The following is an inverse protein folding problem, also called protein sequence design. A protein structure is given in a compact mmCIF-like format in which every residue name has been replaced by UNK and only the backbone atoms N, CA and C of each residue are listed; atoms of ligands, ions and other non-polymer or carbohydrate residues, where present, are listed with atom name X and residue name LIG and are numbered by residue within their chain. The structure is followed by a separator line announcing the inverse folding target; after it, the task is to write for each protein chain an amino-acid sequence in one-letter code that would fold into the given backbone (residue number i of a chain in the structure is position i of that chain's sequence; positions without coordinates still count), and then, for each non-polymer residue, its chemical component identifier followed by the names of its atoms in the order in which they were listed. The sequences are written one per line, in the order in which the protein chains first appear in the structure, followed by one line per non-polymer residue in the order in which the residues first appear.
data_IF_260291601052
#
_entry.id   IF_260291601052
#
_cell.length_a   1.000
_cell.length_b   1.000
_cell.length_c   1.000
_cell.angle_alpha   90.00
_cell.angle_beta   90.00
_cell.angle_gamma   90.00
#
_symmetry.space_group_name_H-M   'P 1'
#
loop_
_entity.id
_entity.type
_entity.pdbx_description
1 polymer ?
#
# COMPACT_ATOMS: atom_id res chain seq x y z
N UNK A 1 -0.31 18.21 -29.87
CA UNK A 1 1.30 18.08 -30.55
C UNK A 1 1.87 17.70 -28.60
N UNK A 2 1.76 16.12 -28.97
CA UNK A 2 2.37 15.39 -27.60
C UNK A 2 4.00 15.54 -27.36
N UNK A 3 4.13 16.52 -26.18
CA UNK A 3 5.28 16.22 -26.21
C UNK A 3 6.21 15.32 -25.62
N UNK A 4 7.05 14.04 -26.50
CA UNK A 4 7.17 12.81 -26.56
C UNK A 4 6.21 11.63 -26.53
N UNK A 5 4.74 11.74 -26.88
CA UNK A 5 4.27 10.87 -26.98
C UNK A 5 3.89 10.22 -26.17
N UNK A 6 3.41 11.25 -24.80
CA UNK A 6 2.93 10.83 -23.81
C UNK A 6 1.67 11.32 -23.59
N UNK A 7 0.51 10.19 -23.14
CA UNK A 7 -0.94 10.52 -23.07
C UNK A 7 -0.99 12.16 -22.60
N UNK A 8 -1.98 12.89 -22.29
CA UNK A 8 -2.12 14.10 -21.40
C UNK A 8 -1.88 13.81 -19.79
N UNK A 9 -2.34 12.92 -19.46
CA UNK A 9 -2.51 12.45 -18.08
C UNK A 9 -1.01 11.89 -17.87
N UNK A 10 -0.81 11.37 -18.59
CA UNK A 10 0.83 11.16 -18.38
C UNK A 10 1.95 11.90 -17.81
N UNK A 11 1.64 12.80 -19.09
CA UNK A 11 2.14 14.12 -18.65
C UNK A 11 2.02 14.92 -17.41
N UNK A 12 0.41 15.30 -17.35
CA UNK A 12 -0.06 15.98 -15.74
C UNK A 12 0.51 14.85 -14.50
N UNK A 13 0.41 13.80 -14.48
CA UNK A 13 1.42 12.67 -13.61
C UNK A 13 2.86 13.22 -13.36
N UNK A 14 4.02 13.24 -14.87
CA UNK A 14 5.26 13.30 -14.63
C UNK A 14 5.05 15.36 -13.72
N UNK A 15 4.34 16.00 -14.41
CA UNK A 15 4.48 17.30 -13.79
C UNK A 15 4.05 17.53 -12.28
N UNK A 16 3.32 16.54 -12.36
CA UNK A 16 2.73 17.26 -10.60
C UNK A 16 3.66 16.14 -9.85
N UNK A 17 4.16 14.85 -9.98
CA UNK A 17 5.80 14.27 -9.51
C UNK A 17 6.60 15.26 -9.38
N UNK A 18 7.27 16.43 -10.56
CA UNK A 18 8.24 17.56 -10.37
C UNK A 18 7.48 18.37 -9.39
N UNK A 19 6.37 18.72 -9.25
CA UNK A 19 5.76 19.86 -8.08
C UNK A 19 5.73 18.91 -6.71
N UNK A 20 5.78 18.14 -6.57
CA UNK A 20 5.46 16.97 -5.25
C UNK A 20 7.61 17.05 -4.86
N UNK A 21 8.51 17.11 -5.72
CA UNK A 21 9.65 17.04 -5.63
C UNK A 21 10.50 18.42 -5.62
N UNK A 22 9.41 19.54 -5.73
CA UNK A 22 9.66 20.64 -5.59
C UNK A 22 9.06 20.78 -4.25
N UNK A 23 8.01 20.86 -3.82
CA UNK A 23 7.02 21.11 -2.65
C UNK A 23 8.43 20.35 -1.66
N UNK A 24 8.43 19.33 -1.60
CA UNK A 24 9.64 18.58 -0.65
C UNK A 24 10.43 19.16 -0.34
N UNK A 25 11.78 19.48 -1.32
CA UNK A 25 12.63 20.85 -1.63
C UNK A 25 12.58 21.84 -0.52
N UNK A 26 10.74 22.68 -1.08
CA UNK A 26 10.80 23.64 -0.17
C UNK A 26 9.87 23.31 1.37
N UNK A 27 9.44 22.48 1.76
CA UNK A 27 9.15 22.09 3.15
C UNK A 27 10.77 21.87 3.74
N UNK A 28 11.55 21.14 3.31
CA UNK A 28 12.93 20.21 3.91
C UNK A 28 13.74 22.28 3.96
N UNK A 29 13.67 23.57 3.55
CA UNK A 29 13.97 24.39 3.87
C UNK A 29 13.12 24.97 4.74
N UNK A 30 12.27 25.01 4.84
CA UNK A 30 10.97 25.48 6.33
C UNK A 30 11.56 24.65 7.34
N UNK A 31 11.32 23.53 7.16
CA UNK A 31 12.28 22.69 8.48
C UNK A 31 13.17 22.89 9.02
N UNK A 32 14.40 23.19 8.45
CA UNK A 32 15.58 23.90 8.46
C UNK A 32 15.34 25.11 9.19
N UNK A 33 14.78 25.67 8.51
CA UNK A 33 14.59 27.19 9.44
C UNK A 33 13.85 27.28 10.27
N UNK A 34 12.72 26.17 11.07
CA UNK A 34 12.09 26.19 11.73
C UNK A 34 10.67 27.46 11.93
N UNK A 35 10.51 26.72 10.50
CA UNK A 35 9.33 28.21 10.33
C UNK A 35 8.01 27.07 11.01
N UNK A 36 7.39 28.45 11.50
CA UNK A 36 5.96 28.07 12.30
C UNK A 36 4.92 26.81 11.45
N UNK A 37 4.73 26.13 12.75
CA UNK A 37 3.48 24.74 11.72
C UNK A 37 2.52 25.65 10.81
N UNK A 38 1.95 26.72 10.83
CA UNK A 38 0.96 27.25 10.55
C UNK A 38 1.50 27.57 9.22
N UNK A 39 2.59 28.01 8.68
CA UNK A 39 2.97 28.54 7.49
C UNK A 39 3.38 27.76 6.68
N UNK A 40 3.71 26.36 7.39
CA UNK A 40 4.09 24.79 6.67
C UNK A 40 3.25 24.45 6.17
N UNK A 41 1.73 24.02 7.40
CA UNK A 41 0.08 23.94 6.88
C UNK A 41 -0.37 24.73 5.17
N UNK A 42 -0.39 25.92 5.58
CA UNK A 42 -0.71 26.43 4.64
C UNK A 42 0.47 26.36 2.90
N UNK A 43 1.44 26.41 3.15
CA UNK A 43 2.59 25.83 2.01
C UNK A 43 1.75 24.60 1.61
N UNK A 44 1.85 23.75 2.05
CA UNK A 44 1.68 22.42 2.00
C UNK A 44 -0.23 22.37 1.55
N UNK A 45 -0.98 23.14 2.09
CA UNK A 45 -2.50 23.07 1.58
C UNK A 45 -2.10 23.36 0.12
N UNK A 46 -1.99 24.80 -0.20
CA UNK A 46 -1.28 25.38 -1.41
C UNK A 46 -1.30 24.03 -2.22
N UNK A 47 0.21 23.94 -2.23
CA UNK A 47 1.22 23.34 -2.72
C UNK A 47 0.04 21.51 -3.53
N UNK A 48 -0.41 20.83 -2.31
CA UNK A 48 -1.20 19.87 -2.91
C UNK A 48 -2.77 20.39 -3.46
N UNK A 49 -2.89 21.37 -3.15
CA UNK A 49 -4.50 21.48 -4.09
C UNK A 49 -3.94 21.72 -5.27
N UNK A 50 -2.89 22.57 -5.87
CA UNK A 50 -2.64 22.63 -7.41
C UNK A 50 -1.82 21.17 -7.50
N UNK A 51 -0.80 19.99 -6.84
CA UNK A 51 -0.91 19.02 -7.77
C UNK A 51 -2.00 18.32 -7.82
N UNK A 52 -3.32 18.58 -6.70
CA UNK A 52 -3.98 17.60 -7.14
C UNK A 52 -5.21 17.72 -8.23
N UNK A 53 -5.00 19.70 -8.55
CA UNK A 53 -6.24 20.40 -9.87
C UNK A 53 -5.28 19.60 -11.07
N UNK A 54 -3.65 19.62 -11.36
CA UNK A 54 -2.85 19.10 -12.28
C UNK A 54 -2.99 17.52 -12.37
N UNK A 55 -2.91 16.73 -11.44
CA UNK A 55 -3.44 14.88 -11.80
C UNK A 55 -4.74 15.23 -11.80
N UNK A 56 -5.55 15.31 -10.92
CA UNK A 56 -6.91 14.44 -10.96
C UNK A 56 -7.76 15.32 -11.93
N UNK A 57 -7.87 17.06 -11.79
CA UNK A 57 -8.58 18.47 -12.24
C UNK A 57 -9.07 18.59 -11.24
N UNK A 58 -9.60 20.01 -11.85
CA UNK A 58 -10.41 20.98 -10.78
C UNK A 58 -11.42 20.12 -10.33
N UNK A 59 -12.69 19.25 -11.05
CA UNK A 59 -14.00 18.76 -10.44
C UNK A 59 -13.56 17.84 -8.88
N UNK A 60 -12.42 16.96 -9.23
CA UNK A 60 -11.83 15.91 -8.34
C UNK A 60 -11.22 16.38 -6.87
N UNK A 61 -10.51 17.51 -7.19
CA UNK A 61 -9.94 18.52 -6.38
C UNK A 61 -10.78 19.58 -5.41
N UNK A 62 -11.65 19.28 -6.10
CA UNK A 62 -12.91 20.54 -5.02
C UNK A 62 -13.49 19.23 -3.95
N UNK A 63 -13.95 17.64 -5.03
CA UNK A 63 -14.49 16.64 -4.31
C UNK A 63 -13.64 16.58 -2.69
N UNK A 64 -12.47 15.89 -3.20
CA UNK A 64 -11.28 15.75 -2.23
C UNK A 64 -10.95 16.64 -0.67
N UNK A 65 -11.32 18.07 -1.43
CA UNK A 65 -10.99 18.65 -0.50
C UNK A 65 -12.67 18.89 0.52
N UNK A 66 -13.74 18.71 0.37
CA UNK A 66 -14.82 18.83 0.31
C UNK A 66 -14.55 17.44 1.42
N UNK A 67 -14.21 16.26 0.64
CA UNK A 67 -14.28 15.47 2.05
C UNK A 67 -13.54 15.66 3.23
N UNK A 68 -12.12 16.27 3.27
CA UNK A 68 -11.34 17.05 3.74
C UNK A 68 -11.59 17.64 4.61
N UNK A 69 -12.88 18.84 4.00
CA UNK A 69 -13.46 19.67 5.12
C UNK A 69 -14.52 18.98 6.02
N UNK A 70 -15.75 18.09 5.57
CA UNK A 70 -16.32 17.37 6.27
C UNK A 70 -15.80 16.56 7.16
N UNK A 71 -14.34 16.30 7.23
CA UNK A 71 -13.80 15.33 7.90
C UNK A 71 -13.30 16.27 9.27
N UNK A 72 -12.40 17.31 9.34
CA UNK A 72 -12.65 18.45 9.46
C UNK A 72 -13.49 18.84 10.87
N UNK A 73 -14.94 19.07 10.30
CA UNK A 73 -15.77 19.25 10.76
C UNK A 73 -16.20 18.16 11.76
N UNK A 74 -16.19 17.02 11.73
CA UNK A 74 -16.98 15.74 12.27
C UNK A 74 -15.28 16.05 13.63
N UNK A 75 -14.12 16.20 13.18
CA UNK A 75 -12.92 16.02 14.05
C UNK A 75 -13.57 17.30 15.33
N UNK A 76 -14.27 18.28 14.97
CA UNK A 76 -14.83 19.44 16.26
C UNK A 76 -15.58 18.73 17.25
N UNK A 77 -16.52 17.64 16.63
CA UNK A 77 -17.89 16.94 17.55
C UNK A 77 -16.89 15.90 18.74
N UNK A 78 -16.65 15.97 19.85
CA UNK A 78 -15.98 15.52 20.88
C UNK A 78 -16.70 13.90 20.57
N UNK A 79 -17.43 13.55 20.26
CA UNK A 79 -17.63 11.90 19.95
C UNK A 79 -16.82 10.99 18.85
N UNK A 80 -16.92 11.69 17.59
CA UNK A 80 -16.02 11.49 16.66
C UNK A 80 -14.38 11.54 17.18
N UNK A 81 -13.83 12.15 18.40
CA UNK A 81 -12.70 12.44 18.47
C UNK A 81 -12.46 11.21 20.01
N UNK A 82 -13.61 10.92 20.80
CA UNK A 82 -13.25 9.46 21.11
C UNK A 82 -13.33 8.33 20.71
N UNK A 83 -14.04 8.29 19.67
CA UNK A 83 -14.59 7.11 18.71
C UNK A 83 -14.13 7.06 17.39
N UNK A 84 -12.82 7.02 17.44
CA UNK A 84 -11.56 7.12 16.27
C UNK A 84 -12.13 5.89 15.16
N UNK A 85 -12.52 4.74 15.25
CA UNK A 85 -13.63 3.99 14.10
C UNK A 85 -14.22 4.49 13.79
N UNK A 86 -15.29 5.18 14.21
CA UNK A 86 -16.28 5.66 13.52
C UNK A 86 -15.78 6.61 12.31
N UNK A 87 -14.76 7.35 12.26
CA UNK A 87 -14.46 8.46 11.12
C UNK A 87 -13.97 7.92 9.97
N UNK A 88 -13.11 6.22 10.40
CA UNK A 88 -12.44 5.70 9.52
C UNK A 88 -13.79 4.89 9.12
N UNK A 89 -14.82 4.41 9.50
CA UNK A 89 -16.25 3.82 8.95
C UNK A 89 -16.34 4.50 7.81
N UNK A 90 -16.74 5.92 8.24
CA UNK A 90 -17.22 7.26 7.71
C UNK A 90 -16.63 7.41 6.34
N UNK A 91 -15.33 7.52 6.37
CA UNK A 91 -14.13 7.68 5.12
C UNK A 91 -14.44 6.71 4.47
N UNK A 92 -14.30 5.40 4.79
CA UNK A 92 -14.63 4.14 3.55
C UNK A 92 -15.49 4.37 3.17
N UNK A 93 -17.37 4.45 3.64
CA UNK A 93 -18.14 4.85 3.11
C UNK A 93 -18.33 6.23 2.40
N UNK A 94 -17.84 7.08 2.38
CA UNK A 94 -17.78 8.40 1.43
C UNK A 94 -16.50 7.88 0.24
N UNK A 95 -15.79 7.38 0.28
CA UNK A 95 -14.93 6.50 -0.58
C UNK A 95 -15.65 5.48 -1.78
N UNK A 96 -16.83 5.00 -0.50
CA UNK A 96 -17.79 4.06 -1.44
C UNK A 96 -18.59 4.82 -2.37
N UNK A 97 -19.30 6.15 -1.61
CA UNK A 97 -20.22 7.06 -2.26
C UNK A 97 -19.29 7.45 -3.43
N UNK A 98 -18.25 7.72 -3.70
CA UNK A 98 -17.71 8.28 -4.51
C UNK A 98 -17.69 7.47 -5.88
N UNK A 99 -17.31 5.74 -4.93
CA UNK A 99 -16.63 5.15 -6.36
C UNK A 99 -18.29 4.77 -6.73
N UNK A 100 -19.15 4.40 -6.34
CA UNK A 100 -20.55 3.66 -6.66
C UNK A 100 -20.93 4.79 -7.58
N UNK A 101 -21.39 5.75 -6.94
CA UNK A 101 -21.93 6.93 -7.57
C UNK A 101 -21.48 7.93 -8.29
N UNK A 102 -20.49 8.61 -7.71
CA UNK A 102 -20.20 9.79 -8.67
C UNK A 102 -18.93 9.49 -9.92
N UNK A 103 -17.78 8.73 -9.32
CA UNK A 103 -17.07 8.19 -10.36
C UNK A 103 -18.04 7.71 -12.15
N UNK A 104 -19.03 6.65 -11.69
CA UNK A 104 -19.57 6.27 -13.01
C UNK A 104 -20.41 7.29 -13.72
N UNK A 105 -21.14 7.87 -12.74
CA UNK A 105 -22.06 9.16 -13.50
C UNK A 105 -20.98 10.38 -14.20
N UNK A 106 -19.78 10.06 -14.14
CA UNK A 106 -19.28 11.38 -14.58
C UNK A 106 -18.22 10.72 -15.50
N UNK A 107 -17.90 9.79 -15.96
CA UNK A 107 -17.42 8.46 -16.46
C UNK A 107 -16.03 8.68 -16.43
N UNK A 108 -15.12 8.90 -14.75
CA UNK A 108 -14.47 9.49 -14.45
C UNK A 108 -13.32 8.23 -15.14
N UNK A 109 -12.35 8.56 -15.43
CA UNK A 109 -11.39 7.75 -16.00
C UNK A 109 -10.43 7.12 -14.70
N UNK A 110 -9.80 5.70 -15.08
CA UNK A 110 -8.57 5.63 -14.07
C UNK A 110 -7.58 6.12 -13.43
N UNK A 111 -7.35 6.65 -14.93
CA UNK A 111 -6.10 7.65 -14.47
C UNK A 111 -5.90 9.05 -14.06
N UNK A 112 -7.96 9.35 -13.92
CA UNK A 112 -7.62 10.49 -13.47
C UNK A 112 -8.60 10.36 -11.73
N UNK A 113 -8.88 9.04 -11.62
CA UNK A 113 -9.46 8.83 -10.06
C UNK A 113 -8.72 8.49 -8.59
N UNK A 114 -9.38 9.36 -7.88
CA UNK A 114 -9.09 9.60 -6.44
C UNK A 114 -8.83 8.04 -5.79
N UNK A 115 -9.46 7.07 -6.11
CA UNK A 115 -9.41 5.79 -4.98
C UNK A 115 -8.24 5.46 -4.28
N UNK A 116 -7.36 5.75 -5.17
CA UNK A 116 -5.72 5.57 -4.11
C UNK A 116 -5.42 6.75 -3.34
N UNK A 117 -6.00 7.88 -3.59
CA UNK A 117 -5.73 8.97 -2.94
C UNK A 117 -6.14 8.81 -1.46
N UNK A 118 -7.38 9.04 -1.48
CA UNK A 118 -8.45 8.67 -0.65
C UNK A 118 -8.60 7.26 0.34
N UNK A 119 -7.94 6.14 -0.15
CA UNK A 119 -6.95 5.26 0.80
C UNK A 119 -6.29 5.87 1.33
N UNK A 120 -5.12 6.57 1.24
CA UNK A 120 -4.13 6.91 2.22
C UNK A 120 -4.87 8.29 2.90
N UNK A 121 -5.24 9.01 2.71
CA UNK A 121 -6.14 10.06 3.14
C UNK A 121 -7.25 9.12 4.16
N UNK A 122 -7.85 7.87 4.26
CA UNK A 122 -8.27 6.82 5.14
C UNK A 122 -7.32 7.02 6.35
N UNK A 123 -5.80 6.63 6.27
CA UNK A 123 -5.24 5.67 6.95
C UNK A 123 -4.65 7.50 7.63
N UNK A 124 -4.04 8.12 6.87
CA UNK A 124 -3.97 9.67 7.33
C UNK A 124 -4.68 10.14 8.60
N UNK A 125 -6.41 10.11 7.93
CA UNK A 125 -7.30 10.59 8.93
C UNK A 125 -7.85 9.52 10.52
N UNK A 126 -7.22 8.33 10.00
CA UNK A 126 -7.40 7.25 11.49
C UNK A 126 -6.27 7.82 12.07
N UNK A 127 -5.39 7.76 12.30
CA UNK A 127 -4.19 8.61 12.84
C UNK A 127 -4.45 9.74 13.04
N UNK A 128 -4.90 11.53 12.80
CA UNK A 128 -5.26 12.43 12.94
C UNK A 128 -6.28 12.20 14.64
N UNK A 129 -7.49 11.07 13.79
CA UNK A 129 -8.76 10.90 14.88
C UNK A 129 -7.87 9.97 16.36
N UNK A 130 -7.01 9.45 16.18
CA UNK A 130 -6.06 8.72 17.42
C UNK A 130 -5.38 9.36 18.05
N UNK A 131 -4.48 10.73 17.61
CA UNK A 131 -3.50 11.10 18.15
C UNK A 131 -3.91 12.81 18.11
N UNK A 132 -5.40 13.35 18.04
CA UNK A 132 -5.51 14.91 17.73
C UNK A 132 -4.92 15.80 18.96
N UNK A 133 -4.20 16.51 18.57
CA UNK A 133 -3.69 17.15 19.80
C UNK A 133 -4.42 18.47 20.38
N UNK A 134 -5.36 18.87 19.33
CA UNK A 134 -6.38 19.91 19.02
C UNK A 134 -5.62 21.01 18.48
N UNK A 135 -4.42 21.02 18.02
CA UNK A 135 -3.89 21.90 17.18
C UNK A 135 -3.73 21.33 15.39
N UNK A 136 -5.23 22.46 15.04
CA UNK A 136 -5.70 22.27 13.27
C UNK A 136 -4.45 22.03 12.56
N UNK A 137 -3.57 23.18 13.02
CA UNK A 137 -2.68 23.24 11.67
C UNK A 137 -1.48 22.41 11.92
N UNK A 138 -0.52 21.44 12.77
CA UNK A 138 -0.42 20.39 12.69
C UNK A 138 -1.47 19.10 12.30
N UNK A 139 -2.48 19.11 12.13
CA UNK A 139 -3.09 18.22 11.44
C UNK A 139 -3.90 18.49 9.78
N UNK A 140 -3.27 20.12 9.92
CA UNK A 140 -3.89 20.14 8.13
C UNK A 140 -2.23 19.95 7.45
N UNK A 141 -1.05 20.27 8.20
CA UNK A 141 0.59 20.30 7.37
C UNK A 141 0.84 18.50 7.81
N UNK A 142 -0.27 18.07 8.06
CA UNK A 142 0.00 16.32 8.06
C UNK A 142 -0.75 16.25 6.85
N UNK A 143 -2.02 16.30 7.02
CA UNK A 143 -3.15 15.78 5.83
C UNK A 143 -2.15 15.88 4.49
N UNK A 144 -2.22 17.34 4.28
CA UNK A 144 -1.69 17.97 3.30
C UNK A 144 -0.45 17.77 2.63
N UNK A 145 0.52 16.66 3.43
CA UNK A 145 2.01 16.61 3.50
C UNK A 145 2.47 16.20 2.06
N UNK A 146 2.80 17.24 1.34
CA UNK A 146 3.38 17.28 -0.20
C UNK A 146 3.62 15.48 -0.64
N UNK A 147 5.07 15.26 0.25
CA UNK A 147 5.60 14.14 0.02
C UNK A 147 4.70 12.86 -0.26
N UNK A 148 3.81 12.63 0.33
CA UNK A 148 2.62 11.55 0.32
C UNK A 148 1.13 12.04 0.04
N UNK A 149 0.66 13.05 -0.64
CA UNK A 149 -0.50 13.71 -0.61
C UNK A 149 -1.35 12.89 -1.31
N UNK A 150 -1.00 12.91 -3.02
CA UNK A 150 -1.68 11.74 -3.17
C UNK A 150 -1.58 9.85 -3.01
N UNK A 151 -0.84 9.56 -2.96
CA UNK A 151 0.16 8.46 -2.52
C UNK A 151 1.41 8.07 -2.00
N UNK A 152 1.54 7.17 -1.49
CA UNK A 152 2.68 6.72 -0.76
C UNK A 152 3.02 6.26 0.87
N UNK A 153 4.00 6.67 1.73
CA UNK A 153 4.18 5.99 2.84
C UNK A 153 3.31 7.19 3.95
N UNK A 154 2.60 6.60 4.55
CA UNK A 154 2.04 7.23 5.65
C UNK A 154 2.52 6.68 7.11
N UNK A 155 3.08 8.30 7.64
CA UNK A 155 4.14 8.05 9.16
C UNK A 155 2.70 8.16 10.10
N UNK A 156 3.14 7.75 11.19
CA UNK A 156 1.95 8.68 11.93
C UNK A 156 1.85 9.78 12.93
N UNK A 157 0.65 10.40 12.80
CA UNK A 157 0.78 11.95 13.45
C UNK A 157 1.78 12.57 14.48
N UNK A 158 1.43 11.44 15.49
CA UNK A 158 3.08 11.77 16.23
C UNK A 158 4.25 11.85 16.12
N UNK A 159 4.70 11.26 15.11
CA UNK A 159 5.89 11.34 14.93
C UNK A 159 6.43 12.31 13.82
N UNK A 160 5.19 12.58 12.82
CA UNK A 160 5.35 13.89 11.89
C UNK A 160 5.36 15.22 12.89
N UNK A 161 4.30 15.39 13.85
CA UNK A 161 4.68 16.34 14.53
C UNK A 161 6.10 16.58 15.46
N UNK A 162 6.38 15.45 15.75
CA UNK A 162 7.86 15.76 16.23
C UNK A 162 8.89 16.01 15.41
N UNK A 163 9.00 15.85 14.77
CA UNK A 163 10.03 15.91 13.22
C UNK A 163 9.78 17.70 13.22
N UNK A 164 8.24 17.90 12.90
CA UNK A 164 8.04 19.30 12.45
C UNK A 164 8.98 20.36 13.69
N UNK A 165 8.46 19.95 14.75
CA UNK A 165 8.51 20.33 15.41
C UNK A 165 10.40 20.57 16.57
N UNK A 166 10.72 19.44 15.72
CA UNK A 166 12.40 19.19 16.33
C UNK A 166 13.66 19.45 15.60
N UNK A 167 13.08 19.82 14.30
CA UNK A 167 14.27 19.70 13.37
C UNK A 167 14.90 21.07 13.43
N UNK A 168 16.15 20.85 13.83
CA UNK A 168 17.26 21.66 14.48
C UNK A 168 18.05 20.79 14.33
N UNK A 169 18.57 19.80 14.16
CA UNK A 169 19.98 18.70 14.27
C UNK A 169 19.78 17.06 13.89
N UNK A 170 18.49 16.80 14.61
CA UNK A 170 18.49 15.20 15.05
C UNK A 170 17.64 14.73 13.58
N UNK A 171 18.21 13.62 12.95
CA UNK A 171 18.36 12.32 11.86
C UNK A 171 17.43 11.72 13.13
N UNK A 172 16.12 11.46 12.85
CA UNK A 172 15.05 10.60 13.43
C UNK A 172 14.69 9.46 12.52
N UNK A 173 15.29 8.05 12.77
CA UNK A 173 15.01 6.51 12.11
C UNK A 173 13.96 6.17 13.06
N UNK A 174 12.63 6.18 11.50
CA UNK A 174 11.68 5.79 12.44
C UNK A 174 11.49 4.54 11.62
N UNK A 175 12.00 3.44 13.02
CA UNK A 175 12.11 2.61 12.81
C UNK A 175 10.30 2.03 13.12
N UNK A 176 9.77 1.65 12.30
CA UNK A 176 7.92 0.97 12.37
C UNK A 176 8.36 -0.39 12.87
N UNK A 177 8.62 -0.33 14.74
CA UNK A 177 8.59 -2.03 15.21
C UNK A 177 7.62 -2.39 15.53
N UNK A 178 6.83 -3.71 15.21
CA UNK A 178 6.48 -4.20 16.09
C UNK A 178 6.47 -4.27 17.62
N UNK A 179 5.60 -3.93 18.17
CA UNK A 179 5.10 -3.60 19.39
C UNK A 179 5.86 -5.13 20.18
N UNK A 180 7.08 -5.03 21.20
CA UNK A 180 6.95 -5.23 22.39
C UNK A 180 8.20 -4.70 23.87
N UNK A 181 8.50 -3.93 23.25
CA UNK A 181 9.25 -2.48 24.28
C UNK A 181 8.79 -1.36 23.74
N UNK A 182 8.24 -0.02 24.18
CA UNK A 182 8.17 1.49 23.47
C UNK A 182 9.39 1.85 24.00
N UNK A 183 10.52 1.67 23.66
CA UNK A 183 11.88 2.31 24.02
C UNK A 183 12.33 3.19 22.19
N UNK A 184 12.27 4.28 22.15
CA UNK A 184 12.48 5.09 20.97
C UNK A 184 14.07 5.13 21.43
N UNK A 185 14.94 4.22 20.88
CA UNK A 185 16.36 4.19 20.77
C UNK A 185 16.93 5.52 19.78
N UNK A 186 17.33 6.77 20.53
CA UNK A 186 18.01 7.31 19.57
C UNK A 186 19.04 6.76 19.26
N UNK A 187 19.34 6.04 18.15
CA UNK A 187 20.96 5.83 17.40
C UNK A 187 22.14 6.73 17.01
N UNK A 188 22.73 7.11 17.61
CA UNK A 188 24.20 7.67 17.16
C UNK A 188 23.63 7.57 15.58
N UNK A 189 24.42 9.31 15.32
CA UNK A 189 24.09 9.76 13.87
C UNK A 189 25.23 9.28 13.02
N UNK A 190 26.68 8.47 13.85
CA UNK A 190 27.12 7.84 12.81
C UNK A 190 26.59 5.91 12.03
N UNK A 191 25.39 5.29 12.84
CA UNK A 191 24.87 4.10 12.72
C UNK A 191 23.76 4.34 11.81
N UNK A 192 23.30 5.86 12.12
CA UNK A 192 21.93 6.44 11.50
C UNK A 192 22.28 6.07 10.25
N UNK A 193 23.51 7.11 10.02
CA UNK A 193 23.98 7.49 8.57
C UNK A 193 24.09 6.48 7.23
N UNK A 194 24.75 5.57 8.04
CA UNK A 194 25.02 4.35 7.07
C UNK A 194 23.76 3.63 6.52
N UNK A 195 22.80 3.21 7.95
CA UNK A 195 21.44 2.95 7.21
C UNK A 195 21.00 3.63 6.87
N UNK A 196 20.75 5.53 6.35
CA UNK A 196 20.00 6.20 5.75
C UNK A 196 20.57 5.88 4.27
N UNK A 197 21.99 5.97 4.19
CA UNK A 197 22.96 5.55 2.66
C UNK A 197 22.30 4.61 2.08
N UNK A 198 22.19 3.64 2.90
CA UNK A 198 21.30 2.23 2.41
C UNK A 198 19.71 2.17 1.92
N UNK A 199 19.36 3.16 3.06
CA UNK A 199 17.65 3.24 2.60
C UNK A 199 17.44 3.84 1.57
N UNK A 200 18.16 5.21 1.42
CA UNK A 200 17.81 5.80 0.13
C UNK A 200 18.52 5.29 -0.83
N UNK A 201 19.36 4.18 -1.26
CA UNK A 201 19.75 3.92 -2.35
C UNK A 201 18.64 2.49 -2.81
N UNK A 202 18.47 2.19 -1.85
CA UNK A 202 17.07 0.75 -2.04
C UNK A 202 16.19 1.38 -2.76
N UNK A 203 15.64 3.05 -2.23
CA UNK A 203 14.36 3.72 -2.94
C UNK A 203 14.75 3.96 -4.35
N UNK A 204 15.97 4.23 -4.35
CA UNK A 204 16.25 4.71 -5.59
C UNK A 204 16.96 3.55 -6.71
N UNK A 205 17.22 2.50 -6.00
CA UNK A 205 16.97 1.01 -7.16
C UNK A 205 15.61 0.85 -7.68
N UNK A 206 14.88 0.58 -6.35
CA UNK A 206 13.87 0.52 -6.60
C UNK A 206 12.66 1.07 -7.41
N UNK A 207 12.88 2.76 -7.45
CA UNK A 207 12.49 3.56 -8.15
C UNK A 207 12.64 2.98 -10.36
N UNK A 208 14.13 3.15 -9.82
CA UNK A 208 14.36 2.85 -11.52
C UNK A 208 14.09 1.50 -12.23
N UNK A 209 14.08 0.38 -11.18
CA UNK A 209 13.31 -1.08 -11.40
C UNK A 209 11.79 -0.73 -11.65
N UNK A 210 11.16 0.01 -11.08
CA UNK A 210 10.01 0.40 -11.31
C UNK A 210 9.20 1.01 -12.67
N UNK A 211 10.15 1.93 -13.09
CA UNK A 211 10.59 2.91 -14.45
C UNK A 211 10.80 1.72 -15.29
N UNK A 212 12.17 0.73 -14.95
CA UNK A 212 12.40 -0.10 -16.19
C UNK A 212 11.37 -1.18 -16.59
N UNK A 213 10.72 -1.63 -15.39
CA UNK A 213 9.55 -2.68 -15.50
C UNK A 213 8.47 -2.70 -16.26
N UNK A 214 7.97 -0.58 -16.14
CA UNK A 214 6.85 -0.61 -16.72
C UNK A 214 6.96 -0.35 -18.23
N UNK A 215 8.46 0.34 -18.62
CA UNK A 215 9.11 1.16 -19.55
C UNK A 215 9.56 -0.34 -20.94
N UNK A 216 9.93 -1.46 -20.26
CA UNK A 216 10.40 -2.40 -21.14
C UNK A 216 8.75 -3.38 -21.15
N UNK A 217 7.81 -3.53 -20.18
CA UNK A 217 6.96 -4.03 -20.66
C UNK A 217 5.48 -3.55 -21.23
N UNK A 218 5.64 -2.23 -21.28
CA UNK A 218 4.59 -1.33 -21.75
C UNK A 218 4.41 -1.92 -23.19
N UNK A 219 5.76 -2.02 -24.39
CA UNK A 219 5.85 -2.60 -25.75
C UNK A 219 4.80 -3.85 -25.93
N UNK A 220 4.30 -4.85 -24.82
CA UNK A 220 3.89 -5.67 -25.34
C UNK A 220 2.54 -5.79 -24.51
N UNK A 221 1.83 -6.20 -25.46
CA UNK A 221 0.41 -6.52 -25.04
C UNK A 221 0.19 -7.59 -24.35
N UNK A 222 0.39 -7.55 -23.06
CA UNK A 222 0.67 -8.56 -22.58
C UNK A 222 -0.76 -9.09 -21.93
N UNK A 223 -1.28 -8.14 -21.95
CA UNK A 223 -3.07 -8.58 -21.81
C UNK A 223 -4.19 -9.68 -22.71
N UNK A 224 -3.41 -9.43 -24.09
CA UNK A 224 -4.30 -9.86 -25.14
C UNK A 224 -2.98 -11.21 -25.46
N UNK A 225 -2.20 -11.37 -25.00
CA UNK A 225 -1.39 -12.52 -24.85
C UNK A 225 -1.56 -13.46 -23.98
N UNK A 226 -2.16 -12.93 -22.59
CA UNK A 226 -2.63 -13.94 -22.06
C UNK A 226 -3.86 -14.86 -22.06
N UNK A 227 -4.85 -13.94 -22.80
CA UNK A 227 -5.95 -15.05 -23.73
C UNK A 227 -5.68 -15.56 -24.77
N UNK A 228 -4.37 -14.94 -25.60
CA UNK A 228 -4.03 -16.13 -26.77
C UNK A 228 -3.64 -17.57 -26.53
N UNK A 229 -3.81 -18.24 -27.83
CA UNK A 229 -3.52 -19.56 -27.92
C UNK A 229 -2.06 -19.69 -27.24
N UNK A 230 -1.82 -19.60 -26.62
CA UNK A 230 -0.10 -20.33 -26.29
C UNK A 230 0.13 -21.49 -25.48
N UNK A 231 0.84 -21.97 -25.45
CA UNK A 231 1.48 -23.14 -24.40
C UNK A 231 1.23 -22.38 -22.94
N UNK A 232 0.95 -23.36 -22.29
CA UNK A 232 0.98 -23.18 -20.50
C UNK A 232 2.11 -22.34 -20.21
N UNK A 233 3.38 -23.23 -20.54
CA UNK A 233 4.33 -22.26 -20.49
C UNK A 233 4.51 -20.66 -20.47
N UNK A 234 4.31 -20.54 -21.97
CA UNK A 234 4.20 -19.14 -22.30
C UNK A 234 3.09 -18.50 -21.24
N UNK A 235 2.14 -18.64 -21.20
CA UNK A 235 1.01 -17.79 -20.63
C UNK A 235 1.14 -17.50 -18.89
N UNK A 236 2.27 -18.76 -18.39
CA UNK A 236 2.60 -18.45 -17.07
C UNK A 236 3.45 -17.79 -17.14
N UNK A 237 4.58 -17.65 -18.00
CA UNK A 237 5.61 -16.19 -18.32
C UNK A 237 4.34 -14.71 -18.49
N UNK A 238 3.58 -14.63 -19.05
CA UNK A 238 3.14 -13.56 -19.35
C UNK A 238 2.01 -13.24 -18.32
N UNK A 239 1.65 -14.28 -17.51
CA UNK A 239 1.11 -14.18 -15.88
C UNK A 239 1.85 -12.94 -15.30
N UNK A 240 3.65 -13.96 -15.14
CA UNK A 240 4.57 -13.36 -14.60
C UNK A 240 4.58 -11.54 -15.01
N UNK A 241 4.97 -11.74 -15.85
CA UNK A 241 5.33 -9.97 -16.72
C UNK A 241 4.53 -9.35 -16.63
N UNK A 242 2.90 -9.65 -16.78
CA UNK A 242 1.75 -8.73 -16.20
C UNK A 242 1.80 -8.31 -14.40
N UNK A 243 1.88 -9.41 -13.85
CA UNK A 243 2.11 -9.39 -12.67
C UNK A 243 3.25 -8.03 -12.09
N UNK A 244 4.35 -8.28 -12.44
CA UNK A 244 5.99 -6.93 -12.37
C UNK A 244 5.21 -5.86 -12.99
N UNK A 245 4.43 -5.75 -14.40
CA UNK A 245 4.14 -5.06 -14.95
C UNK A 245 3.13 -4.09 -13.39
N UNK A 246 2.07 -4.60 -12.98
CA UNK A 246 1.50 -3.97 -11.61
C UNK A 246 1.96 -3.54 -10.78
N UNK A 247 2.82 -4.55 -10.26
CA UNK A 247 3.99 -4.10 -9.24
C UNK A 247 4.72 -3.05 -9.28
N UNK A 248 5.40 -2.53 -10.85
CA UNK A 248 6.50 -2.07 -10.31
C UNK A 248 6.10 -0.57 -10.87
N UNK A 249 4.58 -0.05 -11.16
CA UNK A 249 4.09 0.88 -11.20
C UNK A 249 3.87 1.61 -9.79
N UNK A 250 3.71 0.68 -9.03
CA UNK A 250 3.81 0.90 -7.28
C UNK A 250 4.72 1.04 -7.15
N UNK A 251 5.95 0.09 -7.28
CA UNK A 251 7.68 0.48 -6.88
C UNK A 251 7.75 1.49 -6.86
N UNK A 252 7.90 2.73 -8.22
CA UNK A 252 8.06 3.47 -8.64
C UNK A 252 7.81 4.26 -8.00
N UNK A 253 5.66 4.32 -7.41
CA UNK A 253 5.69 5.83 -7.03
C UNK A 253 5.37 5.95 -5.51
N UNK A 254 5.53 4.27 -4.66
CA UNK A 254 5.99 4.63 -3.36
C UNK A 254 7.17 4.88 -3.56
N UNK A 255 8.07 4.46 -4.12
CA UNK A 255 10.06 4.83 -3.75
C UNK A 255 9.71 6.52 -3.96
N UNK A 256 9.32 6.93 -5.09
CA UNK A 256 9.60 8.16 -5.12
C UNK A 256 8.99 9.18 -4.14
N UNK A 257 7.57 8.68 -3.70
CA UNK A 257 7.24 9.40 -2.36
C UNK A 257 8.77 9.38 -1.26
N UNK A 258 8.30 7.96 -1.41
CA UNK A 258 9.74 7.48 0.21
C UNK A 258 11.27 8.62 0.04
N UNK A 259 11.26 8.59 -1.66
CA UNK A 259 12.67 9.71 -2.04
C UNK A 259 11.64 11.44 -1.35
N UNK A 260 10.96 11.57 -1.90
CA UNK A 260 10.55 13.21 -1.06
C UNK A 260 10.27 12.82 0.10
N UNK A 261 9.61 11.81 0.98
CA UNK A 261 9.94 11.96 2.68
C UNK A 261 11.50 12.10 2.81
N UNK A 262 12.19 11.48 2.61
CA UNK A 262 13.73 11.48 2.47
C UNK A 262 14.22 12.77 2.45
N UNK A 263 14.25 13.56 1.25
CA UNK A 263 14.38 15.03 1.24
C UNK A 263 14.29 15.80 2.38
N UNK A 264 12.71 15.74 2.85
CA UNK A 264 12.57 16.64 4.22
C UNK A 264 12.77 15.81 5.14
N UNK A 265 14.00 14.88 5.25
CA UNK A 265 14.48 14.73 6.44
C UNK A 265 13.31 13.03 6.75
N UNK A 266 12.92 12.89 6.77
CA UNK A 266 11.86 12.13 7.42
C UNK A 266 12.21 10.17 6.34
N UNK A 267 12.25 9.57 7.19
CA UNK A 267 12.65 8.16 6.94
C UNK A 267 11.37 7.65 7.06
N UNK A 268 10.82 7.41 5.64
CA UNK A 268 9.52 6.50 5.37
C UNK A 268 9.73 6.03 4.56
N UNK A 269 9.04 4.62 4.46
CA UNK A 269 8.67 3.72 2.96
C UNK A 269 7.20 2.69 3.35
N UNK A 270 7.35 2.78 2.12
CA UNK A 270 5.63 1.75 2.14
C UNK A 270 6.07 0.57 1.25
N UNK A 271 7.45 0.24 1.12
CA UNK A 271 7.56 -1.04 0.62
C UNK A 271 9.01 -1.61 0.94
N UNK A 272 9.01 -3.23 1.44
CA UNK A 272 10.91 -3.53 1.14
C UNK A 272 10.81 -4.29 0.07
N UNK A 273 11.40 -3.53 -1.09
CA UNK A 273 11.46 -4.50 -2.36
C UNK A 273 12.08 -5.74 -1.96
N UNK A 274 13.08 -5.53 -1.45
CA UNK A 274 14.12 -6.48 -1.06
C UNK A 274 14.08 -8.01 -0.75
N UNK A 275 12.71 -7.84 0.30
CA UNK A 275 11.77 -9.04 1.58
C UNK A 275 10.63 -9.11 0.77
N UNK A 276 10.48 -8.58 -0.71
CA UNK A 276 9.30 -9.07 -1.23
C UNK A 276 9.61 -9.62 -2.47
N UNK A 277 10.78 -9.53 -3.30
CA UNK A 277 11.29 -9.74 -4.55
C UNK A 277 12.01 -11.15 -3.77
N UNK A 278 12.87 -11.17 -2.73
CA UNK A 278 13.64 -12.54 -2.33
C UNK A 278 12.47 -13.08 -1.32
N UNK A 279 11.10 -12.84 -1.45
CA UNK A 279 10.10 -14.14 -0.23
C UNK A 279 10.66 -15.59 -0.52
N UNK A 280 10.95 -16.11 0.65
CA UNK A 280 10.73 -17.76 0.90
C UNK A 280 9.56 -17.90 1.52
N UNK A 281 8.66 -16.99 2.17
CA UNK A 281 7.70 -17.61 2.66
C UNK A 281 6.52 -16.22 2.45
N UNK A 282 5.34 -17.01 2.00
CA UNK A 282 4.29 -15.90 2.01
C UNK A 282 3.60 -15.14 2.94
N UNK A 283 3.75 -15.29 4.18
CA UNK A 283 3.09 -14.63 5.12
C UNK A 283 4.29 -13.30 5.41
N UNK A 284 5.03 -13.14 4.80
CA UNK A 284 6.36 -11.89 4.61
C UNK A 284 5.60 -10.76 3.76
N UNK A 285 4.79 -11.36 2.93
CA UNK A 285 4.26 -10.31 1.35
C UNK A 285 3.28 -9.45 2.31
N UNK A 286 2.39 -9.16 3.22
CA UNK A 286 1.28 -8.49 3.72
C UNK A 286 2.38 -7.64 4.66
N UNK A 287 3.53 -8.01 5.09
CA UNK A 287 4.39 -6.60 6.04
C UNK A 287 5.12 -6.03 5.62
N UNK A 288 5.21 -6.43 4.23
CA UNK A 288 6.73 -5.67 3.58
C UNK A 288 5.78 -4.82 2.57
N UNK A 289 4.83 -5.41 1.89
CA UNK A 289 3.54 -4.99 0.44
C UNK A 289 3.00 -3.58 1.50
N UNK A 290 2.82 -2.36 0.49
CA UNK A 290 2.06 -1.46 1.50
C UNK A 290 2.14 -1.38 2.97
N UNK A 291 3.30 -1.08 3.61
CA UNK A 291 3.79 -1.04 5.30
C UNK A 291 2.68 -0.05 5.71
N UNK A 292 2.53 0.52 5.20
CA UNK A 292 1.54 2.14 6.10
C UNK A 292 0.20 1.57 5.99
N UNK A 293 -0.09 0.35 5.26
CA UNK A 293 -1.63 -0.13 5.33
C UNK A 293 -1.69 -1.26 6.00
N UNK A 294 -0.68 -2.06 5.92
CA UNK A 294 -0.63 -3.55 7.42
C UNK A 294 -0.41 -2.99 8.20
N UNK A 295 0.53 -1.39 8.62
CA UNK A 295 0.96 -1.17 10.22
C UNK A 295 -0.81 -1.00 10.69
N UNK A 296 -1.44 0.73 9.70
CA UNK A 296 -2.99 0.59 10.31
C UNK A 296 -3.63 -0.08 10.26
N UNK A 297 -4.15 -1.39 9.18
CA UNK A 297 -5.08 -2.93 9.74
C UNK A 297 -4.59 -3.32 11.00
N UNK A 298 -3.64 -3.48 10.93
CA UNK A 298 -3.41 -4.07 12.16
C UNK A 298 -3.34 -3.55 13.95
N UNK A 299 -3.40 -2.01 14.27
CA UNK A 299 -3.64 -1.31 15.05
C UNK A 299 -5.12 -0.63 15.58
N UNK A 300 -6.05 -0.81 13.72
CA UNK A 300 -7.13 -0.15 13.76
C UNK A 300 -8.18 -1.64 13.66
N UNK A 301 -7.59 -2.33 13.22
CA UNK A 301 -8.92 -3.62 12.83
C UNK A 301 -8.50 -5.16 13.82
N UNK A 302 -6.96 -5.65 13.13
CA UNK A 302 -6.52 -6.92 13.86
C UNK A 302 -6.72 -6.84 15.66
N UNK A 303 -5.94 -5.95 16.07
CA UNK A 303 -5.91 -5.93 17.58
C UNK A 303 -7.50 -5.70 18.21
N UNK A 304 -8.22 -4.99 17.35
CA UNK A 304 -9.76 -4.58 18.23
C UNK A 304 -10.15 -5.79 17.64
N UNK A 305 -10.17 -6.78 17.13
CA UNK A 305 -11.20 -7.64 16.57
C UNK A 305 -10.44 -8.89 17.44
N UNK A 306 -9.31 -9.01 18.03
CA UNK A 306 -8.58 -10.18 18.48
C UNK A 306 -8.87 -9.87 20.29
N UNK A 307 -9.02 -8.70 20.09
CA UNK A 307 -9.66 -8.07 21.81
C UNK A 307 -11.18 -8.61 22.04
N UNK A 308 -11.86 -8.27 20.94
CA UNK A 308 -13.41 -8.28 20.29
C UNK A 308 -13.60 -9.89 20.78
N UNK A 309 -12.89 -10.85 20.15
CA UNK A 309 -12.93 -12.19 20.04
C UNK A 309 -12.27 -12.68 21.35
N UNK A 310 -11.39 -12.51 22.05
CA UNK A 310 -10.91 -12.71 23.00
C UNK A 310 -12.60 -12.87 24.50
N UNK A 311 -12.62 -11.62 24.28
CA UNK A 311 -14.07 -11.50 25.15
C UNK A 311 -15.45 -12.30 24.91
N UNK A 312 -15.61 -12.84 23.71
CA UNK A 312 -16.41 -13.72 23.00
C UNK A 312 -15.84 -15.11 23.44
N UNK A 313 -14.89 -15.22 24.07
CA UNK A 313 -13.95 -17.02 23.96
C UNK A 313 -13.94 -17.77 22.94
N UNK A 314 -14.35 -16.81 21.99
CA UNK A 314 -13.46 -17.63 20.84
C UNK A 314 -12.12 -18.17 20.46
N UNK A 315 -12.42 -19.50 20.28
CA UNK A 315 -11.12 -20.30 20.12
C UNK A 315 -10.71 -20.18 18.82
N UNK A 316 -9.79 -19.66 18.75
CA UNK A 316 -8.54 -19.56 17.23
C UNK A 316 -9.23 -17.99 16.88
N UNK A 317 -9.35 -17.14 17.43
CA UNK A 317 -9.65 -15.91 17.66
C UNK A 317 -8.01 -15.09 16.57
N UNK A 318 -7.13 -15.47 16.76
CA UNK A 318 -6.23 -14.83 15.76
C UNK A 318 -6.30 -14.74 14.21
N UNK A 319 -6.43 -16.23 13.65
CA UNK A 319 -7.30 -16.56 12.55
C UNK A 319 -8.27 -16.06 11.79
N UNK A 320 -8.90 -15.81 12.74
CA UNK A 320 -10.62 -15.31 12.42
C UNK A 320 -10.15 -13.44 11.94
N UNK A 321 -9.27 -12.72 13.40
CA UNK A 321 -8.94 -11.40 13.14
C UNK A 321 -8.22 -10.97 12.18
N UNK A 322 -7.27 -12.04 11.29
CA UNK A 322 -6.38 -12.02 10.08
C UNK A 322 -7.40 -11.89 9.28
N UNK A 323 -8.36 -12.92 9.07
CA UNK A 323 -9.26 -12.72 7.74
C UNK A 323 -9.98 -11.94 7.36
N UNK A 324 -10.47 -11.17 8.94
CA UNK A 324 -11.42 -10.03 8.79
C UNK A 324 -10.71 -9.01 8.36
N UNK A 325 -9.27 -8.87 8.41
CA UNK A 325 -8.52 -7.74 8.72
C UNK A 325 -8.26 -7.85 6.94
N UNK A 326 -8.24 -8.92 6.48
CA UNK A 326 -8.29 -9.21 4.84
C UNK A 326 -9.34 -8.78 4.10
N UNK A 327 -10.71 -9.13 4.95
CA UNK A 327 -12.16 -7.80 4.73
C UNK A 327 -11.87 -6.86 4.46
N UNK A 328 -11.44 -5.90 5.79
CA UNK A 328 -11.65 -5.01 5.66
C UNK A 328 -10.79 -4.04 4.73
N UNK A 329 -9.22 -4.69 4.45
CA UNK A 329 -8.20 -4.50 3.24
C UNK A 329 -8.99 -4.25 1.86
N UNK A 330 -9.67 -5.62 1.63
CA UNK A 330 -10.82 -5.49 0.33
C UNK A 330 -11.98 -3.90 0.18
N UNK A 331 -12.73 -4.17 1.59
CA UNK A 331 -13.41 -2.93 1.95
C UNK A 331 -12.98 -1.26 1.46
N UNK A 332 -11.70 -1.47 2.05
CA UNK A 332 -11.12 -0.04 2.07
C UNK A 332 -10.40 0.19 0.40
N UNK A 333 -10.07 -0.79 -0.36
CA UNK A 333 -9.45 -0.59 -1.85
C UNK A 333 -10.94 -0.15 -2.98
N UNK A 334 -12.00 -0.99 -2.93
CA UNK A 334 -13.29 -1.13 -3.37
C UNK A 334 -14.28 -2.26 -3.37
N UNK A 335 -15.45 -1.84 -3.74
CA UNK A 335 -16.82 -3.08 -4.07
C UNK A 335 -16.47 -4.09 -4.81
N UNK A 336 -15.41 -3.91 -5.75
CA UNK A 336 -15.24 -4.75 -7.01
C UNK A 336 -15.12 -5.93 -6.47
N UNK A 337 -15.89 -6.92 -7.39
CA UNK A 337 -15.79 -8.34 -7.03
C UNK A 337 -14.25 -9.32 -6.63
N UNK A 338 -12.93 -8.55 -8.06
CA UNK A 338 -11.90 -8.72 -7.84
C UNK A 338 -10.81 -8.60 -6.73
N UNK A 339 -11.45 -7.63 -5.63
CA UNK A 339 -10.77 -6.88 -4.46
C UNK A 339 -11.10 -7.76 -3.59
N UNK A 340 -12.53 -8.33 -3.27
CA UNK A 340 -12.63 -9.17 -2.26
C UNK A 340 -11.89 -10.28 -2.78
N UNK A 341 -12.32 -10.98 -3.86
CA UNK A 341 -11.72 -12.82 -4.07
C UNK A 341 -9.92 -12.34 -4.00
N UNK A 342 -9.53 -11.07 -3.91
CA UNK A 342 -7.90 -11.09 -4.26
C UNK A 342 -7.59 -11.13 -2.52
N UNK A 343 -8.49 -10.08 -1.74
CA UNK A 343 -7.72 -10.53 -0.52
C UNK A 343 -8.40 -11.38 0.30
N UNK A 344 -9.42 -12.27 0.34
CA UNK A 344 -10.33 -13.24 0.63
C UNK A 344 -9.19 -14.54 0.34
N UNK A 345 -8.76 -14.90 -0.99
CA UNK A 345 -7.88 -15.60 -1.36
C UNK A 345 -6.66 -15.39 -0.56
N UNK A 346 -5.69 -14.53 -0.56
CA UNK A 346 -4.50 -13.61 -0.23
C UNK A 346 -4.75 -13.74 1.22
N UNK A 347 -5.21 -14.29 2.28
CA UNK A 347 -5.73 -14.03 3.25
C UNK A 347 -5.63 -15.55 3.99
N UNK A 348 -7.02 -16.33 3.26
CA UNK A 348 -6.44 -17.95 3.28
C UNK A 348 -5.39 -18.81 3.15
N UNK A 349 -4.74 -17.99 1.83
CA UNK A 349 -3.51 -18.59 1.86
C UNK A 349 -2.07 -18.35 1.63
N UNK A 350 -1.84 -17.19 2.85
CA UNK A 350 -0.63 -16.74 3.49
C UNK A 350 -0.27 -17.43 4.56
N UNK A 351 -1.01 -18.28 5.00
CA UNK A 351 -0.62 -19.21 6.19
C UNK A 351 -0.54 -21.08 5.66
N UNK A 352 -1.74 -21.09 4.88
CA UNK A 352 -1.63 -22.03 4.23
C UNK A 352 -0.35 -22.94 3.20
N UNK A 353 -0.06 -22.25 2.15
CA UNK A 353 1.19 -22.04 1.45
C UNK A 353 1.94 -22.64 2.09
N UNK A 354 2.57 -21.33 3.22
CA UNK A 354 4.29 -21.69 4.11
C UNK A 354 3.83 -23.11 4.64
N UNK A 355 2.47 -23.30 5.19
CA UNK A 355 3.12 -24.91 5.78
C UNK A 355 2.58 -25.95 5.32
N UNK A 356 1.91 -26.07 3.64
CA UNK A 356 2.81 -27.04 2.60
C UNK A 356 4.00 -26.86 2.40
N UNK A 357 4.44 -25.85 2.00
CA UNK A 357 6.25 -25.43 1.66
C UNK A 357 7.29 -26.25 2.77
N UNK A 358 6.99 -25.76 4.01
CA UNK A 358 7.67 -26.28 5.28
C UNK A 358 7.45 -27.90 5.71
N UNK A 359 5.95 -28.03 5.23
CA UNK A 359 5.86 -29.92 5.28
C UNK A 359 6.79 -30.74 4.02
N UNK A 360 6.98 -30.38 2.70
CA UNK A 360 7.61 -30.86 1.90
C UNK A 360 8.90 -30.86 1.98
N UNK A 361 9.57 -31.77 2.41
CA UNK A 361 11.27 -32.00 2.64
C UNK A 361 12.26 -31.35 1.63
N UNK A 362 11.76 -31.98 0.26
CA UNK A 362 12.38 -31.02 -0.41
C UNK A 362 12.10 -29.31 -0.87
N UNK A 363 11.16 -29.30 -1.12
CA UNK A 363 10.67 -27.71 -1.39
C UNK A 363 11.63 -26.91 0.14
N UNK A 364 11.28 -27.23 1.28
CA UNK A 364 11.77 -26.99 2.45
C UNK A 364 13.31 -26.85 2.33
N UNK A 365 14.06 -27.15 1.56
CA UNK A 365 15.20 -27.10 1.40
C UNK A 365 16.04 -25.98 0.55
N UNK A 366 14.88 -26.35 -0.20
CA UNK A 366 15.48 -25.53 -1.49
C UNK A 366 15.02 -23.95 -1.98
N UNK A 367 15.41 -22.96 -1.33
CA UNK A 367 14.89 -21.63 -1.23
C UNK A 367 14.82 -20.99 -2.64
N UNK A 368 15.35 -21.31 -3.73
CA UNK A 368 14.78 -21.16 -5.10
C UNK A 368 13.47 -21.70 -5.25
N UNK A 369 12.97 -22.59 -4.98
CA UNK A 369 11.68 -23.58 -5.60
C UNK A 369 11.03 -22.64 -4.59
N UNK A 370 11.32 -22.76 -3.20
CA UNK A 370 9.97 -21.58 -2.49
C UNK A 370 9.56 -20.41 -3.13
N UNK A 371 10.81 -19.54 -3.76
CA UNK A 371 10.55 -18.28 -4.12
C UNK A 371 10.34 -18.57 -5.35
N UNK A 372 10.18 -19.38 -6.55
CA UNK A 372 9.55 -19.72 -7.77
C UNK A 372 7.62 -19.85 -7.25
N UNK A 373 7.38 -20.88 -6.31
CA UNK A 373 6.48 -21.26 -5.79
C UNK A 373 5.69 -20.37 -5.36
N UNK A 374 5.98 -19.24 -4.86
CA UNK A 374 5.55 -18.12 -3.76
C UNK A 374 5.23 -17.20 -5.05
N UNK A 375 6.15 -16.76 -5.66
CA UNK A 375 6.21 -15.73 -7.18
C UNK A 375 5.02 -16.01 -7.91
N UNK A 376 4.72 -17.31 -8.66
CA UNK A 376 4.18 -17.98 -9.18
C UNK A 376 2.60 -17.67 -9.10
N UNK A 377 2.51 -18.05 -7.50
CA UNK A 377 0.82 -18.00 -7.03
C UNK A 377 0.67 -16.74 -6.93
N UNK A 378 1.78 -15.51 -6.23
CA UNK A 378 1.11 -14.36 -6.33
C UNK A 378 1.06 -13.38 -7.48
N UNK A 379 1.65 -14.00 -8.46
CA UNK A 379 1.62 -13.61 -9.78
C UNK A 379 -0.31 -13.97 -10.23
N UNK A 380 -0.69 -15.26 -10.68
CA UNK A 380 -1.50 -14.88 -10.22
C UNK A 380 -2.66 -14.78 -9.51
N UNK A 381 -2.70 -13.98 -8.39
CA UNK A 381 -3.62 -13.61 -7.53
C UNK A 381 -3.38 -12.19 -8.14
N UNK A 382 -2.84 -11.81 -8.50
CA UNK A 382 -2.99 -10.21 -8.83
C UNK A 382 -3.51 -10.52 -10.24
N UNK A 383 -3.31 -11.11 -11.20
CA UNK A 383 -3.51 -11.30 -12.49
C UNK A 383 -5.54 -10.99 -12.42
N UNK A 384 -6.23 -10.98 -11.48
CA UNK A 384 -7.42 -10.81 -11.46
C UNK A 384 -8.12 -9.25 -11.08
N UNK A 385 -7.11 -9.05 -10.94
CA UNK A 385 -6.89 -7.38 -10.07
C UNK A 385 -7.49 -6.48 -11.63
N UNK A 386 -7.53 -6.55 -12.64
CA UNK A 386 -8.46 -5.76 -13.91
C UNK A 386 -9.49 -6.24 -14.28
N UNK A 387 -10.31 -7.39 -13.50
CA UNK A 387 -11.47 -7.79 -13.74
C UNK A 387 -12.52 -7.09 -12.78
N UNK A 388 -13.59 -7.07 -12.94
CA UNK A 388 -14.94 -6.06 -12.35
C UNK A 388 -15.55 -7.18 -11.59
N UNK A 389 -16.04 -7.86 -12.23
CA UNK A 389 -17.11 -8.83 -11.87
C UNK A 389 -16.68 -10.45 -12.00
N UNK A 390 -17.41 -11.34 -11.32
CA UNK A 390 -17.25 -12.46 -10.82
C UNK A 390 -17.02 -13.56 -12.04
N UNK A 391 -17.57 -13.33 -12.95
CA UNK A 391 -17.24 -14.10 -14.37
C UNK A 391 -16.54 -13.87 -15.18
N UNK A 392 -15.53 -12.18 -15.10
CA UNK A 392 -14.50 -11.59 -15.96
C UNK A 392 -13.54 -13.09 -14.99
N UNK A 393 -12.88 -12.78 -13.55
CA UNK A 393 -12.62 -13.30 -12.63
C UNK A 393 -12.18 -15.23 -12.99
N UNK A 394 -13.36 -15.62 -12.81
CA UNK A 394 -13.42 -16.46 -12.98
C UNK A 394 -12.77 -17.37 -14.71
N UNK A 395 -13.49 -16.35 -15.96
CA UNK A 395 -12.46 -16.80 -17.00
C UNK A 395 -11.22 -16.22 -17.30
N UNK A 396 -10.61 -15.32 -16.72
CA UNK A 396 -9.41 -15.02 -16.48
C UNK A 396 -8.95 -16.15 -16.31
N UNK A 397 -8.85 -16.75 -15.12
CA UNK A 397 -8.22 -17.29 -14.62
C UNK A 397 -8.22 -19.06 -14.87
N UNK A 398 -9.56 -18.90 -15.75
CA UNK A 398 -9.54 -20.55 -16.99
C UNK A 398 -8.81 -20.11 -17.99
N UNK A 399 -8.17 -18.95 -18.73
CA UNK A 399 -7.24 -18.69 -19.43
C UNK A 399 -6.03 -19.53 -19.13
N UNK A 400 -5.33 -19.17 -17.99
CA UNK A 400 -4.18 -20.00 -16.90
C UNK A 400 -4.44 -21.00 -16.77
N UNK A 401 -5.64 -22.01 -17.01
CA UNK A 401 -5.64 -23.10 -16.51
C UNK A 401 -5.88 -23.16 -14.66
N UNK A 402 -6.37 -22.17 -14.00
CA UNK A 402 -6.34 -21.77 -12.44
C UNK A 402 -5.19 -22.18 -11.88
N UNK A 403 -3.87 -22.59 -12.44
CA UNK A 403 -2.71 -22.82 -12.10
C UNK A 403 -2.51 -22.61 -10.79
N UNK A 404 -2.68 -21.16 -10.36
CA UNK A 404 -2.21 -21.16 -9.06
C UNK A 404 -2.94 -21.75 -8.04
N UNK A 405 -4.40 -22.21 -8.19
CA UNK A 405 -5.28 -23.24 -7.27
C UNK A 405 -4.42 -24.90 -7.40
N UNK A 406 -4.03 -24.99 -8.67
CA UNK A 406 -3.86 -26.34 -9.04
C UNK A 406 -2.07 -26.71 -7.93
N UNK A 407 -1.60 -25.56 -8.04
CA UNK A 407 0.21 -25.69 -7.28
C UNK A 407 -0.83 -25.47 -5.84
N UNK A 408 -1.48 -24.76 -5.28
CA UNK A 408 -2.26 -25.38 -4.03
C UNK A 408 -2.45 -26.58 -3.34
N UNK A 409 -3.55 -26.58 -4.31
CA UNK A 409 -3.90 -28.54 -4.75
C UNK A 409 -2.95 -29.45 -4.05
N UNK A 410 -1.66 -29.48 -5.32
CA UNK A 410 -1.06 -30.29 -5.37
C UNK A 410 -0.18 -30.24 -3.92
N UNK A 411 0.28 -29.18 -3.67
CA UNK A 411 1.13 -28.79 -2.52
C UNK A 411 0.20 -29.47 -1.19
N UNK A 412 -1.09 -28.85 -1.07
CA UNK A 412 -1.81 -29.75 0.33
C UNK A 412 -1.63 -31.35 0.31
N UNK A 413 -1.94 -31.71 -1.22
CA UNK A 413 -2.01 -33.64 -1.63
C UNK A 413 -0.34 -33.82 -0.75
N UNK A 414 0.50 -33.52 -1.16
CA UNK A 414 1.82 -33.49 -1.19
C UNK A 414 2.17 -33.35 0.15
N UNK A 415 1.91 -32.30 0.66
CA UNK A 415 1.35 -32.23 2.00
C UNK A 415 1.54 -33.32 3.16
N UNK A 416 0.30 -33.76 2.48
CA UNK A 416 -0.32 -34.77 3.49
C UNK A 416 0.15 -36.28 3.16
N UNK A 417 0.84 -36.20 2.23
CA UNK A 417 1.25 -37.91 1.80
C UNK A 417 2.77 -37.98 2.89
N UNK A 418 3.58 -36.52 3.00
CA UNK A 418 4.70 -36.29 3.57
C UNK A 418 4.31 -37.06 4.98
N UNK A 419 3.20 -36.08 5.29
CA UNK A 419 3.02 -36.51 7.13
C UNK A 419 2.19 -37.81 7.17
N UNK A 420 1.82 -37.94 6.37
CA UNK A 420 1.37 -39.88 6.61
C UNK A 420 2.39 -40.41 6.59
N UNK A 421 3.43 -40.32 5.64
CA UNK A 421 4.58 -41.39 5.62
C UNK A 421 5.23 -41.61 7.27
N UNK A 422 5.76 -39.93 7.46
CA UNK A 422 6.30 -39.53 8.92
C UNK A 422 5.85 -40.34 10.34
N UNK A 423 4.19 -40.71 9.99
CA UNK A 423 3.70 -41.25 10.65
C UNK A 423 3.87 -42.87 11.12
N UNK A 424 4.41 -42.80 9.83
CA UNK A 424 3.90 -44.93 9.63
C UNK A 424 5.53 -45.23 10.27
N UNK A 425 6.95 -44.48 10.04
CA UNK A 425 8.27 -44.39 9.90
C UNK A 425 8.14 -43.89 11.97
#
# INVERSE_FOLDING_TARGET
MTFFGLSNAESNYLFGLSLTLLGSLINRILFKNKCKVRSIAFLNILMSIFISKIIFGTAQTIIFNSIIAINFMMLRITFFRKHKHVNILINIFLSFCYQYFYSPSYDISDENDLIACMFFFIIRMGYVSDSFTGNWYESFAYIYFVPGFAVGPVVLLKDFVRLVNRVGNSKIKIVLKNNKKKDIEIKDENKSQNTFKRTSLMNVFSLFFGLFTVFAIKPFNIDEEIYGKHSLSKKLFYMFCFAYRKKGILYFVWSFASLCYAICGIEAYNVDFMKIESATSFKFHPKNWNISAYVFYRQFFYENAIFFLDNLGVRNNKKFAVYFTFLCSAAMHSIKACELVFFGTFGISTKLLDIFIESIPFIRNFSLLKFMIIHLYSAFLILIKDCSTFSEIFNMWKQVYFSGFAILISLGIISYICKFIKKIK
#
